data_IF_847249543242
#
_entry.id   IF_847249543242
#
_cell.length_a   1.000
_cell.length_b   1.000
_cell.length_c   1.000
_cell.angle_alpha   90.00
_cell.angle_beta   90.00
_cell.angle_gamma   90.00
#
_symmetry.space_group_name_H-M   'P 1'
#
loop_
_entity.id
_entity.type
_entity.pdbx_description
1 polymer ?
#
# COMPACT_ATOMS: atom_id res chain seq x y z
N UNK A 1 -10.20 -1.40 -0.17
CA UNK A 1 -9.40 -0.79 0.62
C UNK A 1 -8.03 -0.03 0.55
N UNK A 2 -7.03 -1.02 -0.38
CA UNK A 2 -6.30 -0.40 -0.90
C UNK A 2 -6.20 0.52 -1.96
N UNK A 3 -7.45 0.57 -2.74
CA UNK A 3 -7.44 1.40 -3.74
C UNK A 3 -7.81 2.88 -3.10
N UNK A 4 -8.32 2.90 -1.91
CA UNK A 4 -8.08 4.30 -1.45
C UNK A 4 -7.14 4.90 -0.96
N UNK A 5 -6.12 4.24 -0.31
CA UNK A 5 -4.78 4.52 0.52
C UNK A 5 -4.24 4.70 -0.66
N UNK A 6 -4.55 4.08 -1.73
CA UNK A 6 -3.35 4.17 -3.33
C UNK A 6 -3.70 5.15 -4.46
N UNK A 7 -5.06 5.37 -4.00
CA UNK A 7 -5.19 6.27 -5.24
C UNK A 7 -5.59 5.67 -6.56
N UNK A 8 -5.15 3.97 -6.71
CA UNK A 8 -5.34 3.32 -7.66
C UNK A 8 -6.18 2.33 -7.68
N UNK A 9 -6.66 1.86 -9.16
CA UNK A 9 -7.40 0.93 -9.06
C UNK A 9 -6.90 -0.52 -9.75
N UNK A 10 -7.55 -1.29 -9.58
CA UNK A 10 -7.09 -2.61 -10.42
C UNK A 10 -7.08 -2.56 -11.85
N UNK A 11 -7.56 -1.68 -12.45
CA UNK A 11 -8.20 -1.34 -13.82
C UNK A 11 -6.83 -0.49 -14.47
N UNK A 12 -6.10 0.29 -13.37
CA UNK A 12 -5.02 1.19 -14.35
C UNK A 12 -4.26 0.70 -14.96
N UNK A 13 -3.88 0.86 -16.11
CA UNK A 13 -3.20 0.30 -17.09
C UNK A 13 -1.57 -0.22 -17.04
N UNK A 14 -1.09 0.06 -15.72
CA UNK A 14 -0.23 -0.13 -14.87
C UNK A 14 -0.23 -1.21 -14.03
N UNK A 15 -1.36 -1.64 -14.25
CA UNK A 15 -1.43 -3.64 -13.80
C UNK A 15 -1.96 -4.12 -14.62
N UNK A 16 -1.73 -3.73 -16.09
CA UNK A 16 -1.95 -4.95 -16.98
C UNK A 16 -1.03 -5.57 -17.49
N UNK A 17 -0.93 -6.73 -17.28
CA UNK A 17 -0.15 -7.80 -17.33
C UNK A 17 0.41 -9.07 -15.82
N UNK A 18 1.07 -8.77 -16.13
CA UNK A 18 1.66 -9.70 -14.91
C UNK A 18 1.80 -9.29 -13.52
N UNK A 19 1.95 -8.07 -12.74
CA UNK A 19 1.85 -7.15 -12.05
C UNK A 19 0.86 -6.55 -11.61
N UNK A 20 0.15 -7.36 -10.23
CA UNK A 20 -1.46 -6.64 -10.64
C UNK A 20 -1.26 -5.36 -8.98
N UNK A 21 -2.30 -5.02 -8.49
CA UNK A 21 -2.23 -3.89 -7.97
C UNK A 21 -1.66 -4.47 -6.07
N UNK A 22 -2.11 -5.98 -5.70
CA UNK A 22 -1.89 -6.54 -4.88
C UNK A 22 -0.55 -6.91 -4.54
N UNK A 23 0.35 -7.57 -5.81
CA UNK A 23 1.71 -7.81 -6.05
C UNK A 23 2.48 -6.46 -5.57
N UNK A 24 1.84 -5.53 -6.88
CA UNK A 24 2.61 -4.18 -6.42
C UNK A 24 2.91 -3.50 -4.97
N UNK A 25 1.58 -3.64 -4.36
CA UNK A 25 2.14 -3.30 -2.87
C UNK A 25 2.73 -4.12 -2.02
N UNK A 26 2.47 -5.57 -2.29
CA UNK A 26 3.92 -6.41 -1.48
C UNK A 26 4.91 -6.22 -2.04
N UNK A 27 5.01 -5.91 -3.00
CA UNK A 27 6.61 -5.79 -3.45
C UNK A 27 6.97 -4.10 -3.20
N UNK A 28 6.60 -3.22 -2.93
CA UNK A 28 6.40 -2.16 -2.20
C UNK A 28 7.46 -1.61 -0.56
N UNK A 29 6.29 -2.78 -0.03
CA UNK A 29 6.81 -3.59 1.35
C UNK A 29 7.57 -3.82 1.89
N UNK A 30 8.23 -4.36 0.52
CA UNK A 30 9.31 -5.36 1.46
C UNK A 30 10.70 -5.05 0.77
N UNK A 31 11.96 -5.10 1.65
CA UNK A 31 12.35 -5.33 3.17
C UNK A 31 12.11 -3.99 3.47
N UNK A 32 12.18 -2.80 3.11
CA UNK A 32 12.20 -1.94 3.92
C UNK A 32 10.79 -0.90 3.25
N UNK A 33 9.76 -0.53 3.86
CA UNK A 33 8.33 -0.12 3.30
C UNK A 33 8.64 1.14 2.66
N UNK A 34 8.44 1.41 1.47
CA UNK A 34 8.45 3.02 0.70
C UNK A 34 7.02 3.19 1.17
N UNK A 35 6.58 4.04 2.43
CA UNK A 35 5.26 4.32 2.21
C UNK A 35 4.48 5.11 1.47
N UNK A 36 5.95 6.14 0.82
CA UNK A 36 6.12 7.40 0.36
C UNK A 36 5.32 6.82 -1.16
N UNK A 37 5.87 5.62 -1.85
CA UNK A 37 5.39 5.39 -3.14
C UNK A 37 4.21 4.82 -3.22
N UNK A 38 3.90 3.76 -2.20
CA UNK A 38 2.47 3.48 -2.19
C UNK A 38 1.43 4.30 -1.85
N UNK A 39 1.74 4.90 -1.08
CA UNK A 39 0.46 5.89 -0.16
C UNK A 39 -0.35 7.06 -1.75
N UNK A 40 -1.08 7.69 -1.25
CA UNK A 40 -1.70 8.91 -1.83
C UNK A 40 -0.87 9.66 -1.38
N UNK A 41 -0.17 10.91 -1.59
CA UNK A 41 0.20 12.26 -1.29
C UNK A 41 -0.82 13.10 -0.52
N UNK A 42 -1.70 13.02 -0.74
CA UNK A 42 -3.03 13.69 0.19
C UNK A 42 -3.02 13.07 1.30
N UNK A 43 -2.77 11.61 1.63
CA UNK A 43 -2.81 11.56 2.85
C UNK A 43 -1.59 11.27 3.89
N UNK A 44 -0.25 11.43 2.89
CA UNK A 44 0.70 11.34 3.47
C UNK A 44 0.98 12.41 4.86
N UNK A 45 0.71 13.87 4.55
CA UNK A 45 0.77 15.05 5.08
C UNK A 45 1.95 15.96 4.41
N UNK A 46 1.90 17.09 4.94
CA UNK A 46 2.91 17.96 4.33
C UNK A 46 3.90 17.97 5.97
N UNK A 47 4.92 18.59 5.51
CA UNK A 47 6.53 19.11 6.34
C UNK A 47 5.87 19.64 7.68
N UNK A 48 4.90 20.37 7.22
CA UNK A 48 4.30 21.41 8.37
C UNK A 48 3.53 20.76 9.05
N UNK A 49 2.97 19.69 9.24
CA UNK A 49 2.05 18.77 9.55
C UNK A 49 2.96 18.01 11.00
N UNK A 50 3.17 18.71 12.27
CA UNK A 50 3.78 18.20 13.48
C UNK A 50 3.23 16.30 13.62
N UNK A 51 2.31 16.18 13.14
CA UNK A 51 1.93 14.51 13.05
C UNK A 51 2.45 13.45 12.01
N UNK A 52 2.90 14.00 11.02
CA UNK A 52 3.09 13.35 9.91
C UNK A 52 4.38 12.17 10.32
N UNK A 53 5.17 11.89 11.48
CA UNK A 53 5.66 10.68 11.81
C UNK A 53 4.64 9.82 12.21
N UNK A 54 3.77 9.99 13.07
CA UNK A 54 2.61 9.25 13.59
C UNK A 54 2.14 8.73 12.15
N UNK A 55 1.72 9.88 11.67
CA UNK A 55 0.74 9.45 10.44
C UNK A 55 0.88 8.49 9.56
N UNK A 56 2.60 8.26 8.90
CA UNK A 56 3.22 7.83 7.98
C UNK A 56 3.32 6.14 8.63
N UNK A 57 3.64 6.09 9.89
CA UNK A 57 3.43 4.80 10.74
C UNK A 57 2.46 4.02 11.37
N UNK A 58 1.36 5.05 10.98
CA UNK A 58 0.14 3.98 11.05
C UNK A 58 -0.32 3.72 9.43
N UNK A 59 -0.23 4.69 8.80
CA UNK A 59 -0.48 4.53 7.16
C UNK A 59 0.04 2.91 6.77
N UNK A 60 1.66 2.90 7.35
CA UNK A 60 2.61 1.80 7.19
C UNK A 60 1.91 0.51 8.01
N UNK A 61 1.44 0.35 9.41
CA UNK A 61 1.04 -0.47 9.67
C UNK A 61 -0.51 -0.87 8.83
N UNK A 62 -1.33 -0.23 8.72
CA UNK A 62 -2.02 -0.29 7.79
C UNK A 62 -2.40 -1.09 6.49
N UNK A 63 -1.44 -0.64 5.63
CA UNK A 63 -0.59 -1.53 4.57
C UNK A 63 0.13 -2.77 4.65
N UNK A 64 1.03 -2.49 5.48
CA UNK A 64 0.93 -3.83 6.30
C UNK A 64 0.28 -4.45 6.32
N UNK A 65 -1.05 -4.50 7.77
CA UNK A 65 -2.33 -5.56 7.68
C UNK A 65 -3.26 -5.97 6.24
N UNK A 66 -3.17 -4.82 5.68
CA UNK A 66 -3.96 -5.27 4.12
C UNK A 66 -2.95 -6.23 3.46
N UNK A 67 -2.19 -5.84 3.21
CA UNK A 67 -1.06 -6.69 2.46
C UNK A 67 -0.89 -8.47 2.92
N UNK A 68 -0.95 -8.28 4.32
CA UNK A 68 -0.78 -9.59 5.17
C UNK A 68 -1.80 -10.32 4.67
N UNK A 69 -3.08 -9.93 5.01
CA UNK A 69 -4.62 -10.49 5.10
C UNK A 69 -4.69 -11.23 3.50
N UNK A 70 -4.24 -10.17 2.64
CA UNK A 70 -4.53 -10.94 1.48
C UNK A 70 -3.37 -11.77 0.47
N UNK A 71 -2.16 -11.90 1.36
CA UNK A 71 -1.21 -13.18 1.00
C UNK A 71 -1.72 -14.64 2.18
N UNK A 72 -2.64 -14.13 3.31
CA UNK A 72 -3.09 -15.33 3.85
C UNK A 72 -4.12 -15.90 3.37
N UNK A 73 -4.83 -15.23 1.99
CA UNK A 73 -6.26 -15.31 1.88
C UNK A 73 -5.54 -16.46 0.46
N UNK A 74 -4.69 -15.69 -0.31
CA UNK A 74 -4.04 -16.49 -1.60
C UNK A 74 -3.60 -18.04 -1.11
N UNK A 75 -3.08 -18.03 0.45
CA UNK A 75 -2.15 -19.79 0.91
C UNK A 75 -3.37 -20.32 1.08
N UNK A 76 -4.48 -19.80 1.38
CA UNK A 76 -5.74 -20.93 1.75
C UNK A 76 -6.31 -21.90 -0.01
N UNK A 77 -5.97 -21.02 -1.01
CA UNK A 77 -6.90 -21.41 -1.99
C UNK A 77 -5.64 -22.53 -2.81
N UNK A 78 -4.46 -23.15 -2.30
CA UNK A 78 -3.94 -23.45 -2.90
C UNK A 78 -3.62 -24.93 -2.38
#
# INVERSE_FOLDING_TARGET
>A
MMETFTKRKPTDEMFVGEINLKKWIANSLFPYAAIVEVVDGDLLGTEEDHDIVSRRDCLSSIMRLGASLFCRIARRED
#
